data_IF_270459177231
#
_entry.id   IF_270459177231
#
_cell.length_a   1.000
_cell.length_b   1.000
_cell.length_c   1.000
_cell.angle_alpha   90.00
_cell.angle_beta   90.00
_cell.angle_gamma   90.00
#
_symmetry.space_group_name_H-M   'P 1'
#
loop_
_entity.id
_entity.type
_entity.pdbx_description
1 polymer ?
#
# COMPACT_ATOMS: atom_id res chain seq x y z
N UNK A 1 34.76 -11.87 3.26
CA UNK A 1 34.61 -10.48 3.88
C UNK A 1 33.07 -9.63 2.46
N UNK A 2 31.80 -10.79 2.49
CA UNK A 2 30.99 -10.44 1.65
C UNK A 2 29.51 -10.22 2.07
N UNK A 3 29.79 -10.14 3.52
CA UNK A 3 28.31 -10.40 3.97
C UNK A 3 27.77 -8.61 4.24
N UNK A 4 28.63 -8.03 4.90
CA UNK A 4 28.41 -6.61 4.58
C UNK A 4 27.53 -6.14 3.30
N UNK A 5 28.31 -6.03 2.63
CA UNK A 5 27.36 -5.80 1.38
C UNK A 5 26.25 -6.09 0.80
N UNK A 6 26.13 -7.52 1.10
CA UNK A 6 24.44 -8.17 0.76
C UNK A 6 23.73 -7.71 2.15
N UNK A 7 23.91 -7.71 2.89
CA UNK A 7 23.34 -6.90 3.73
C UNK A 7 22.97 -5.69 3.89
N UNK A 8 23.36 -4.80 3.54
CA UNK A 8 23.33 -3.48 3.17
C UNK A 8 22.25 -2.92 1.72
N UNK A 9 22.65 -3.95 0.98
CA UNK A 9 21.49 -4.31 -0.62
C UNK A 9 19.98 -4.38 0.24
N UNK A 10 19.66 -5.62 1.57
CA UNK A 10 18.63 -6.04 1.98
C UNK A 10 18.20 -4.62 3.00
N UNK A 11 18.84 -4.10 3.37
CA UNK A 11 18.75 -2.95 4.37
C UNK A 11 17.99 -1.85 3.03
N UNK A 12 18.88 -1.51 2.31
CA UNK A 12 18.02 -0.76 1.09
C UNK A 12 16.97 -0.30 0.35
N UNK A 13 16.73 -2.38 -0.02
CA UNK A 13 15.94 -2.32 -0.60
C UNK A 13 14.26 -2.30 0.78
N UNK A 14 14.65 -3.04 1.87
CA UNK A 14 13.33 -2.57 3.08
C UNK A 14 12.81 -0.93 3.22
N UNK A 15 13.89 -0.15 3.10
CA UNK A 15 14.03 1.19 3.41
C UNK A 15 13.26 1.94 1.86
N UNK A 16 13.46 1.53 0.56
CA UNK A 16 12.97 1.86 -0.40
C UNK A 16 10.94 1.26 -0.46
N UNK A 17 11.58 0.16 0.08
CA UNK A 17 9.44 -0.56 0.14
C UNK A 17 8.77 0.01 1.34
N UNK A 18 9.36 0.38 2.40
CA UNK A 18 8.82 1.56 3.45
C UNK A 18 8.44 2.45 2.79
N UNK A 19 9.08 3.41 2.06
CA UNK A 19 9.05 4.77 1.27
C UNK A 19 8.01 4.75 0.55
N UNK A 20 7.94 3.86 -0.64
CA UNK A 20 6.83 2.93 -1.45
C UNK A 20 5.73 3.03 -1.12
N UNK A 21 4.87 2.57 -0.03
CA UNK A 21 4.39 2.32 0.61
C UNK A 21 3.52 3.36 1.31
N UNK A 22 4.81 3.72 2.26
CA UNK A 22 4.17 5.41 2.41
C UNK A 22 3.85 6.35 1.79
N UNK A 23 4.71 6.94 0.28
CA UNK A 23 4.19 7.71 -0.61
C UNK A 23 2.37 6.77 -0.92
N UNK A 24 2.30 5.45 -0.94
CA UNK A 24 1.40 5.20 -1.80
C UNK A 24 -0.21 5.47 -0.61
N UNK A 25 0.27 5.88 0.67
CA UNK A 25 -0.09 6.21 1.87
C UNK A 25 -0.92 8.01 1.54
N UNK A 26 0.23 8.68 1.42
CA UNK A 26 0.63 9.85 1.01
C UNK A 26 -0.72 10.42 0.15
N UNK A 27 -0.37 9.48 -1.04
CA UNK A 27 -1.41 9.80 -2.26
C UNK A 27 -3.01 9.94 -1.70
N UNK A 28 -3.20 8.56 -1.23
CA UNK A 28 -4.74 8.37 -0.76
C UNK A 28 -5.25 9.69 0.26
N UNK A 29 -4.23 10.01 1.12
CA UNK A 29 -4.84 10.66 2.04
C UNK A 29 -4.90 12.38 1.44
N UNK A 30 -4.22 12.60 0.55
CA UNK A 30 -4.16 13.94 -0.14
C UNK A 30 -5.19 13.71 -0.99
N UNK A 31 -5.69 12.61 -2.28
CA UNK A 31 -6.84 12.50 -2.76
C UNK A 31 -8.05 13.23 -2.23
N UNK A 32 -8.43 11.73 -0.73
CA UNK A 32 -9.31 12.05 0.00
C UNK A 32 -9.55 13.43 0.58
N UNK A 33 -8.33 13.89 1.05
CA UNK A 33 -8.82 15.78 1.87
C UNK A 33 -8.59 16.66 0.94
N UNK A 34 -8.65 16.58 -0.29
CA UNK A 34 -8.58 17.42 -1.21
C UNK A 34 -10.69 18.19 -0.92
N UNK A 35 -10.75 19.23 -0.89
CA UNK A 35 -12.00 19.63 -1.20
C UNK A 35 -12.65 20.38 -1.83
N UNK A 36 -11.75 20.51 -2.92
CA UNK A 36 -12.31 20.59 -4.01
C UNK A 36 -12.73 19.28 -5.07
N UNK A 37 -13.89 18.78 -5.10
CA UNK A 37 -14.25 17.77 -5.19
C UNK A 37 -14.09 17.45 -6.91
N UNK A 38 -13.78 18.60 -7.83
CA UNK A 38 -13.78 18.63 -9.40
C UNK A 38 -11.97 18.49 -9.00
N UNK A 39 -11.03 18.73 -8.32
CA UNK A 39 -9.40 18.48 -8.01
C UNK A 39 -8.94 16.96 -8.08
N UNK A 40 -10.37 16.93 -7.22
CA UNK A 40 -9.72 14.92 -6.94
C UNK A 40 -9.74 14.18 -8.20
N UNK A 41 -8.81 13.02 -8.22
CA UNK A 41 -8.59 12.00 -8.99
C UNK A 41 -9.67 11.70 -9.28
N UNK A 42 -10.52 11.19 -10.21
CA UNK A 42 -11.55 10.51 -10.38
C UNK A 42 -11.48 9.03 -9.71
N UNK A 43 -12.38 8.20 -8.91
CA UNK A 43 -12.17 6.98 -7.94
C UNK A 43 -11.71 5.64 -8.96
N UNK A 44 -11.94 5.33 -9.79
CA UNK A 44 -11.93 4.13 -10.86
C UNK A 44 -10.54 4.62 -11.41
N UNK A 45 -10.24 5.51 -11.65
CA UNK A 45 -8.73 5.88 -12.30
C UNK A 45 -7.42 5.97 -10.51
N UNK A 46 -8.10 6.61 -9.75
CA UNK A 46 -7.30 6.53 -8.55
C UNK A 46 -7.34 4.82 -8.04
N UNK A 47 -7.97 4.48 -7.90
CA UNK A 47 -7.86 2.48 -7.63
C UNK A 47 -7.46 2.02 -8.55
N UNK A 48 -7.46 2.28 -9.75
CA UNK A 48 -6.19 1.41 -11.09
C UNK A 48 -5.07 1.76 -10.39
N UNK A 49 -4.59 2.81 -10.42
CA UNK A 49 -3.08 3.86 -10.17
C UNK A 49 -2.88 2.87 -9.10
N UNK A 50 -3.32 2.69 -7.48
CA UNK A 50 -2.88 2.11 -6.67
C UNK A 50 -3.14 0.81 -6.89
N UNK A 51 -3.46 0.01 -7.71
CA UNK A 51 -3.20 -0.97 -7.88
C UNK A 51 -2.59 -1.71 -8.44
N UNK A 52 -1.91 -1.04 -9.82
CA UNK A 52 -0.64 -0.96 -10.45
C UNK A 52 0.28 -1.00 -9.41
N UNK A 53 0.45 0.65 -9.13
CA UNK A 53 1.78 0.81 -8.44
C UNK A 53 1.70 -0.34 -6.99
N UNK A 54 0.66 -1.51 -6.37
CA UNK A 54 1.06 -2.67 -5.78
C UNK A 54 1.30 -3.77 -6.42
N UNK A 55 1.31 -3.50 -8.13
CA UNK A 55 1.38 -4.86 -8.32
C UNK A 55 0.18 -5.80 -8.37
N UNK A 56 -1.24 -5.47 -8.22
CA UNK A 56 -2.29 -6.06 -7.61
C UNK A 56 -3.44 -6.04 -8.57
N UNK A 57 -4.84 -6.78 -8.62
CA UNK A 57 -5.30 -6.60 -9.26
C UNK A 57 -6.58 -5.72 -8.59
N UNK A 58 -7.63 -4.78 -9.00
CA UNK A 58 -8.50 -4.22 -8.65
C UNK A 58 -9.40 -5.08 -7.87
N UNK A 59 -9.51 -6.41 -7.86
CA UNK A 59 -10.23 -7.18 -7.16
C UNK A 59 -9.51 -7.48 -6.45
N UNK A 60 -8.25 -7.51 -5.91
CA UNK A 60 -7.40 -7.75 -4.79
C UNK A 60 -7.84 -6.31 -3.74
N UNK A 61 -7.94 -5.22 -4.68
CA UNK A 61 -7.71 -4.50 -3.65
C UNK A 61 -9.07 -3.99 -2.40
N UNK A 62 -10.63 -4.81 -3.51
CA UNK A 62 -11.79 -4.80 -2.55
C UNK A 62 -11.60 -5.72 -1.22
N UNK A 63 -10.20 -7.02 -1.77
CA UNK A 63 -10.34 -7.41 -0.02
C UNK A 63 -9.79 -6.79 0.56
N UNK A 64 -9.11 -5.68 0.68
CA UNK A 64 -8.48 -4.80 1.64
C UNK A 64 -9.88 -3.78 2.55
N UNK A 65 -11.21 -3.51 2.05
CA UNK A 65 -11.74 -3.03 2.47
C UNK A 65 -12.44 -3.93 3.78
N UNK A 66 -12.20 -5.13 3.37
CA UNK A 66 -12.59 -6.06 4.61
C UNK A 66 -12.05 -5.46 5.50
N UNK A 67 -10.74 -5.19 5.66
CA UNK A 67 -9.14 -5.21 6.45
C UNK A 67 -9.15 -3.98 7.34
N UNK A 68 -9.99 -2.90 6.72
CA UNK A 68 -10.05 -1.70 6.96
C UNK A 68 -11.21 -0.76 8.01
N UNK A 69 -11.69 -2.51 8.32
CA UNK A 69 -13.25 -2.30 8.99
C UNK A 69 -12.60 -1.90 10.56
N UNK A 70 -12.93 -1.37 11.73
CA UNK A 70 -12.80 -1.43 12.82
C UNK A 70 -12.74 -2.18 13.65
N UNK A 71 -13.67 -3.36 13.36
CA UNK A 71 -14.41 -4.11 13.75
C UNK A 71 -13.03 -5.76 13.31
N UNK A 72 -12.14 -5.24 12.66
CA UNK A 72 -11.26 -6.20 12.07
C UNK A 72 -10.17 -6.13 12.97
N UNK A 73 -9.51 -7.92 13.75
CA UNK A 73 -8.33 -8.09 14.66
C UNK A 73 -7.09 -8.14 13.88
N UNK A 74 -6.21 -7.76 14.83
CA UNK A 74 -4.95 -7.11 14.50
C UNK A 74 -4.47 -8.86 13.79
N UNK A 75 -4.52 -9.89 14.62
CA UNK A 75 -4.27 -11.52 14.03
C UNK A 75 -5.12 -11.47 12.48
N UNK A 76 -6.17 -11.05 12.28
CA UNK A 76 -6.67 -11.34 10.66
C UNK A 76 -5.99 -10.44 9.77
N UNK A 77 -5.32 -9.21 10.53
CA UNK A 77 -4.56 -8.47 9.44
C UNK A 77 -3.27 -9.39 9.18
N UNK A 78 -2.51 -10.00 10.35
CA UNK A 78 -1.52 -10.26 10.12
C UNK A 78 -1.36 -11.68 9.28
N UNK A 79 -2.44 -12.09 9.21
CA UNK A 79 -2.53 -13.66 8.67
C UNK A 79 -2.77 -13.14 7.14
N UNK A 80 -3.79 -12.20 7.20
CA UNK A 80 -3.34 -11.59 5.61
C UNK A 80 -2.53 -10.94 4.76
N UNK A 81 -1.54 -10.43 5.50
CA UNK A 81 -0.57 -10.08 5.13
C UNK A 81 0.18 -10.81 4.94
N UNK A 82 0.46 -12.23 5.86
CA UNK A 82 1.20 -13.16 5.76
C UNK A 82 0.96 -13.77 4.53
N UNK A 83 -0.09 -13.61 3.81
CA UNK A 83 -0.46 -14.12 2.55
C UNK A 83 -0.36 -13.32 0.86
N UNK A 84 0.10 -12.09 1.40
CA UNK A 84 0.61 -11.14 0.22
C UNK A 84 2.53 -11.29 -0.27
N UNK A 85 2.95 -11.65 1.05
CA UNK A 85 4.47 -12.07 0.87
C UNK A 85 4.64 -13.76 0.92
#
# INVERSE_FOLDING_TARGET
MEHGGQMGMLFELLRNCAGFYRKIQEDIEANLGEPDLKRREGGEVFATKVALKLGRSLSDLKQFRKMASPSVRDEDIQEFAGKLF
#
